data_IF_910924486686
#
_entry.id   IF_910924486686
#
_cell.length_a   1.000
_cell.length_b   1.000
_cell.length_c   1.000
_cell.angle_alpha   90.00
_cell.angle_beta   90.00
_cell.angle_gamma   90.00
#
_symmetry.space_group_name_H-M   'P 1'
#
loop_
_entity.id
_entity.type
_entity.pdbx_description
1 polymer ?
#
# COMPACT_ATOMS: atom_id res chain seq x y z
N UNK A 1 15.78 -2.62 -13.86
CA UNK A 1 15.38 -2.48 -12.70
C UNK A 1 16.33 -1.57 -11.70
N UNK A 2 17.38 -1.36 -12.30
CA UNK A 2 18.30 0.10 -11.41
C UNK A 2 17.93 1.11 -12.27
N UNK A 3 18.02 1.12 -13.73
CA UNK A 3 18.11 2.78 -14.61
C UNK A 3 16.76 3.28 -14.29
N UNK A 4 15.54 2.46 -13.85
CA UNK A 4 14.48 3.53 -14.04
C UNK A 4 13.92 4.34 -12.74
N UNK A 5 14.72 4.31 -11.62
CA UNK A 5 15.12 5.01 -10.90
C UNK A 5 16.06 5.86 -10.51
N UNK A 6 16.77 6.46 -11.86
CA UNK A 6 18.04 7.45 -11.80
C UNK A 6 17.54 9.12 -12.08
N UNK A 7 16.46 9.59 -12.41
CA UNK A 7 16.40 11.12 -12.40
C UNK A 7 15.92 11.64 -11.44
N UNK A 8 16.54 11.51 -10.40
CA UNK A 8 16.27 12.00 -9.48
C UNK A 8 16.34 11.61 -7.56
N UNK A 9 17.33 10.58 -7.55
CA UNK A 9 17.81 9.57 -6.55
C UNK A 9 18.66 9.02 -7.09
N UNK A 10 19.36 9.30 -7.70
CA UNK A 10 21.63 8.52 -8.20
C UNK A 10 22.03 9.14 -6.25
N UNK A 11 21.78 9.96 -5.54
CA UNK A 11 22.79 9.94 -4.41
C UNK A 11 22.14 8.93 -3.68
N UNK A 12 20.89 8.15 -3.46
CA UNK A 12 19.88 7.74 -2.57
C UNK A 12 20.55 5.84 -3.54
N UNK A 13 20.37 5.96 -4.03
CA UNK A 13 20.65 4.55 -4.76
C UNK A 13 21.55 4.38 -4.99
N UNK A 14 22.93 5.64 -4.28
CA UNK A 14 24.00 5.10 -4.09
C UNK A 14 24.69 4.27 -2.56
N UNK A 15 23.71 5.06 -2.03
CA UNK A 15 23.92 4.81 -0.20
C UNK A 15 22.97 3.60 0.40
N UNK A 16 21.86 2.98 -0.75
CA UNK A 16 21.19 1.47 -0.82
C UNK A 16 22.25 0.72 -1.11
N UNK A 17 22.86 1.33 -1.87
CA UNK A 17 23.90 0.22 -2.69
C UNK A 17 25.27 -0.05 -1.74
N UNK A 18 25.73 0.94 -0.64
CA UNK A 18 26.80 0.96 0.07
C UNK A 18 25.97 0.04 1.37
N UNK A 19 25.05 0.10 1.62
CA UNK A 19 24.19 -0.49 2.72
C UNK A 19 24.42 -2.09 2.32
N UNK A 20 24.22 -2.39 0.60
CA UNK A 20 23.68 -3.74 0.32
C UNK A 20 25.09 -4.27 0.09
N UNK A 21 26.34 -3.52 -0.38
CA UNK A 21 27.70 -4.10 -0.46
C UNK A 21 28.14 -4.68 1.00
N UNK A 22 27.88 -3.91 2.51
CA UNK A 22 28.60 -4.56 3.42
C UNK A 22 27.70 -5.63 3.86
N UNK A 23 26.23 -5.99 3.64
CA UNK A 23 26.28 -7.54 4.04
C UNK A 23 26.14 -8.57 2.67
N UNK A 24 27.06 -8.12 1.75
CA UNK A 24 26.95 -9.21 0.59
C UNK A 24 28.16 -10.17 0.68
N UNK A 25 28.64 -10.67 2.17
CA UNK A 25 29.09 -12.19 2.19
C UNK A 25 28.21 -13.76 2.92
N UNK A 26 26.74 -12.81 2.58
CA UNK A 26 25.68 -13.92 2.40
C UNK A 26 24.96 -13.86 1.68
N UNK A 27 24.51 -14.43 0.63
CA UNK A 27 23.39 -14.99 -0.35
C UNK A 27 22.07 -14.40 0.22
N UNK A 28 22.06 -13.02 0.12
CA UNK A 28 20.97 -12.15 -0.22
C UNK A 28 19.63 -12.41 -0.85
N UNK A 29 18.61 -13.74 -0.51
CA UNK A 29 17.23 -13.59 -0.74
C UNK A 29 16.45 -12.60 -1.41
N UNK A 30 15.91 -12.30 -2.15
CA UNK A 30 14.72 -11.48 -2.51
C UNK A 30 14.28 -11.07 -0.88
N UNK A 31 14.22 -11.59 -0.26
CA UNK A 31 12.98 -11.38 0.56
C UNK A 31 13.66 -10.99 1.87
N UNK A 32 15.24 -11.14 1.86
CA UNK A 32 15.94 -10.82 2.74
C UNK A 32 16.66 -8.84 2.35
N UNK A 33 16.78 -9.13 0.79
CA UNK A 33 16.98 -7.50 0.46
C UNK A 33 15.67 -6.60 0.81
N UNK A 34 14.19 -7.23 0.77
CA UNK A 34 13.17 -6.79 1.10
C UNK A 34 13.14 -5.99 2.33
N UNK A 35 13.44 -7.09 3.22
CA UNK A 35 13.95 -6.89 4.55
C UNK A 35 14.82 -5.68 4.92
N UNK A 36 16.33 -5.80 4.36
CA UNK A 36 16.74 -4.69 4.69
C UNK A 36 17.19 -3.20 3.96
N UNK A 37 15.90 -3.38 2.85
CA UNK A 37 14.75 -2.08 2.47
C UNK A 37 14.09 -1.68 2.97
N UNK A 38 13.28 -2.41 3.78
CA UNK A 38 12.11 -1.99 5.10
C UNK A 38 10.91 -1.78 4.06
N UNK A 39 10.49 -3.08 2.92
CA UNK A 39 9.83 -2.64 1.64
C UNK A 39 8.61 -3.63 2.16
N UNK A 40 7.27 -3.59 2.23
CA UNK A 40 6.06 -4.13 2.27
C UNK A 40 6.23 -5.35 1.94
N UNK A 41 5.89 -6.75 2.06
CA UNK A 41 5.67 -7.51 0.91
C UNK A 41 3.91 -7.16 0.37
N UNK A 42 3.66 -7.58 -0.64
CA UNK A 42 2.02 -7.33 -1.43
C UNK A 42 1.07 -7.96 -0.60
N UNK A 43 1.40 -8.82 0.43
CA UNK A 43 0.60 -9.74 0.80
C UNK A 43 0.04 -8.80 2.38
N UNK A 44 0.94 -8.11 2.70
CA UNK A 44 0.41 -7.51 3.77
C UNK A 44 -0.59 -6.34 3.14
N UNK A 45 -0.20 -5.30 2.17
CA UNK A 45 -1.13 -4.67 1.56
C UNK A 45 -2.30 -5.16 1.06
N UNK A 46 -2.80 -6.62 0.43
CA UNK A 46 -3.97 -7.15 -0.13
C UNK A 46 -4.10 -7.46 1.29
N UNK A 47 -3.83 -7.79 2.79
CA UNK A 47 -4.26 -8.52 3.76
C UNK A 47 -5.04 -6.83 4.19
N UNK A 48 -4.41 -5.88 4.37
CA UNK A 48 -5.04 -4.94 4.99
C UNK A 48 -6.19 -4.44 4.24
N UNK A 49 -6.26 -4.12 2.68
CA UNK A 49 -7.50 -3.74 1.74
C UNK A 49 -8.36 -4.67 2.18
N UNK A 50 -8.57 -6.06 1.92
CA UNK A 50 -9.59 -6.91 2.31
C UNK A 50 -10.04 -6.65 4.09
N UNK A 51 -9.34 -7.07 4.75
CA UNK A 51 -9.98 -5.71 6.31
C UNK A 51 -11.16 -4.61 6.20
N UNK A 52 -9.97 -3.57 5.32
CA UNK A 52 -10.77 -2.35 4.82
C UNK A 52 -12.07 -2.38 4.39
N UNK A 53 -12.04 -3.78 3.34
CA UNK A 53 -13.08 -3.99 2.62
C UNK A 53 -14.10 -4.46 3.14
N UNK A 54 -14.14 -5.23 4.33
CA UNK A 54 -15.00 -5.89 5.23
C UNK A 54 -15.15 -5.28 6.50
N UNK A 55 -14.98 -3.80 6.29
CA UNK A 55 -15.44 -2.68 7.63
C UNK A 55 -14.72 -3.27 8.70
N UNK A 56 -13.68 -4.03 8.88
CA UNK A 56 -12.85 -4.52 10.05
C UNK A 56 -12.14 -3.68 10.75
N UNK A 57 -12.40 -2.77 11.28
CA UNK A 57 -11.84 -1.57 11.66
C UNK A 57 -10.39 -1.84 12.39
N UNK A 58 -10.79 -2.34 13.53
CA UNK A 58 -10.14 -3.24 14.91
C UNK A 58 -9.05 -3.99 14.32
N UNK A 59 -9.55 -4.67 13.44
CA UNK A 59 -8.32 -5.81 12.62
C UNK A 59 -7.35 -4.67 11.33
N UNK A 60 -7.73 -4.01 10.85
CA UNK A 60 -6.88 -2.92 10.30
C UNK A 60 -5.78 -1.95 11.04
N UNK A 61 -6.35 -1.38 12.11
CA UNK A 61 -4.89 -1.04 13.21
C UNK A 61 -4.55 -1.91 13.82
N UNK A 62 -5.30 -2.98 13.97
CA UNK A 62 -4.04 -3.95 14.48
C UNK A 62 -2.91 -4.49 13.80
N UNK A 63 -3.66 -4.89 12.40
CA UNK A 63 -2.40 -4.87 11.35
C UNK A 63 -1.18 -4.05 11.03
N UNK A 64 -1.79 -2.79 10.65
CA UNK A 64 -0.79 -1.86 11.13
C UNK A 64 0.03 -1.32 12.49
N UNK A 65 -0.54 -1.73 13.28
CA UNK A 65 0.36 -1.40 14.51
C UNK A 65 1.87 -2.71 14.65
N UNK A 66 1.32 -3.88 14.32
CA UNK A 66 2.37 -5.11 14.31
C UNK A 66 3.18 -4.48 12.82
N UNK A 67 2.95 -3.84 11.75
CA UNK A 67 4.23 -3.31 10.73
C UNK A 67 4.47 -2.43 11.22
N UNK A 68 4.32 -1.53 12.56
CA UNK A 68 4.89 -0.27 12.84
C UNK A 68 5.92 -1.16 13.96
N UNK A 69 5.56 -2.28 14.65
CA UNK A 69 6.06 -2.82 15.75
C UNK A 69 7.65 -3.77 14.96
N UNK A 70 7.34 -3.63 13.85
CA UNK A 70 8.30 -4.69 12.89
C UNK A 70 9.62 -3.38 12.19
N UNK A 71 9.39 -2.29 12.55
CA UNK A 71 10.48 -1.23 12.39
C UNK A 71 9.71 -0.48 11.00
N UNK A 72 8.65 -0.53 10.77
CA UNK A 72 8.31 -0.23 8.91
C UNK A 72 8.16 1.58 9.32
N UNK A 73 8.36 2.22 8.63
CA UNK A 73 8.16 3.61 8.50
C UNK A 73 6.89 3.82 8.16
N UNK A 74 5.76 4.38 8.79
CA UNK A 74 4.06 4.83 8.67
C UNK A 74 4.45 5.56 7.66
N UNK A 75 4.89 6.10 7.04
CA UNK A 75 4.91 7.36 5.79
C UNK A 75 5.10 6.07 4.70
N UNK A 76 5.97 5.58 4.56
CA UNK A 76 6.50 4.68 3.43
C UNK A 76 5.34 3.41 3.07
N UNK A 77 4.48 3.28 4.71
CA UNK A 77 3.35 2.01 4.24
C UNK A 77 2.61 2.94 3.69
N UNK A 78 1.73 4.20 4.11
CA UNK A 78 0.69 4.90 3.52
C UNK A 78 0.94 5.28 2.27
N UNK A 79 1.91 5.71 1.43
CA UNK A 79 2.46 5.75 0.34
C UNK A 79 2.22 4.93 -0.58
N UNK A 80 2.80 3.19 -0.07
CA UNK A 80 2.49 2.59 -0.62
C UNK A 80 1.12 1.55 -0.56
N UNK A 81 0.10 1.93 0.52
CA UNK A 81 -0.77 1.50 0.15
C UNK A 81 -1.65 2.30 -0.46
N UNK A 82 -1.53 3.69 -1.03
CA UNK A 82 -1.62 4.52 -2.46
C UNK A 82 -1.49 3.64 -3.28
N UNK A 83 -0.09 3.39 -3.91
CA UNK A 83 0.12 2.68 -5.40
C UNK A 83 -0.59 1.63 -4.84
N UNK A 84 -0.84 0.72 -3.96
CA UNK A 84 -1.73 -0.77 -4.22
C UNK A 84 -3.54 -0.15 -4.44
N UNK A 85 -3.70 0.59 -3.90
CA UNK A 85 -5.59 0.59 -5.07
C UNK A 85 -5.26 1.51 -5.71
N UNK A 86 -3.65 2.50 -6.41
CA UNK A 86 -4.12 2.65 -7.72
C UNK A 86 -3.67 1.40 -8.90
N UNK A 87 -3.05 0.29 -8.19
CA UNK A 87 -3.03 -0.79 -9.05
C UNK A 87 -3.94 -1.77 -9.17
N UNK A 88 -4.58 -1.86 -8.00
CA UNK A 88 -6.11 -2.62 -7.94
C UNK A 88 -6.95 -1.48 -9.17
N UNK A 89 -7.39 -0.22 -8.98
CA UNK A 89 -7.88 0.36 -10.44
C UNK A 89 -7.75 -0.03 -11.68
N UNK A 90 -5.90 0.25 -12.50
CA UNK A 90 -5.43 -0.81 -13.20
C UNK A 90 -5.70 -2.41 -13.13
N UNK A 91 -6.16 -2.97 -12.16
CA UNK A 91 -6.38 -4.16 -12.45
C UNK A 91 -7.85 -4.40 -12.78
N UNK A 92 -8.68 -3.65 -12.35
CA UNK A 92 -10.05 -3.59 -13.20
C UNK A 92 -10.11 -3.65 -14.75
N UNK A 93 -9.36 -3.74 -15.34
CA UNK A 93 -8.98 -3.29 -16.52
C UNK A 93 -8.19 -4.26 -17.30
N UNK A 94 -8.58 -5.28 -17.67
CA UNK A 94 -7.49 -6.46 -18.71
C UNK A 94 -6.54 -5.54 -19.68
N UNK A 95 -6.80 -4.70 -20.17
CA UNK A 95 -5.44 -3.70 -20.82
C UNK A 95 -4.20 -3.14 -19.83
N UNK A 96 -4.94 -2.80 -18.61
CA UNK A 96 -3.91 -1.75 -17.78
C UNK A 96 -3.48 -3.02 -16.76
N UNK A 97 -3.82 -3.92 -16.54
CA UNK A 97 -3.23 -5.02 -15.54
C UNK A 97 -1.50 -5.23 -16.60
N UNK A 98 -1.33 -5.54 -17.45
CA UNK A 98 0.10 -5.60 -18.28
C UNK A 98 0.78 -4.56 -17.34
N UNK A 99 0.26 -3.18 -17.34
CA UNK A 99 1.22 -2.17 -16.66
C UNK A 99 1.81 -2.45 -15.57
N UNK A 100 1.43 -3.60 -14.33
CA UNK A 100 1.78 -3.72 -13.39
C UNK A 100 2.70 -4.67 -13.47
N UNK A 101 3.78 -4.26 -12.73
CA UNK A 101 5.27 -4.98 -13.32
C UNK A 101 5.38 -6.09 -11.99
N UNK A 102 4.29 -6.79 -11.45
CA UNK A 102 4.47 -7.82 -11.07
C UNK A 102 3.92 -9.40 -11.28
N UNK A 103 4.46 -10.41 -10.61
CA UNK A 103 4.64 -11.79 -11.04
C UNK A 103 2.76 -12.54 -11.53
N UNK A 104 2.86 -13.04 -12.42
CA UNK A 104 1.51 -13.45 -12.75
C UNK A 104 1.01 -14.27 -11.50
N UNK A 105 1.36 -14.63 -10.37
CA UNK A 105 0.66 -15.64 -9.31
C UNK A 105 0.11 -13.90 -8.76
N UNK A 106 0.65 -12.83 -8.40
CA UNK A 106 0.30 -11.64 -7.80
C UNK A 106 -0.80 -10.90 -8.07
N UNK A 107 -0.73 -10.79 -9.75
CA UNK A 107 -1.65 -10.34 -10.38
C UNK A 107 -2.91 -10.84 -10.81
N UNK A 108 -3.21 -12.23 -10.38
CA UNK A 108 -4.44 -12.75 -10.02
C UNK A 108 -4.97 -12.63 -8.80
N UNK A 109 -3.76 -12.34 -7.78
CA UNK A 109 -4.81 -11.77 -6.26
C UNK A 109 -5.13 -10.29 -6.39
N UNK A 110 -4.55 -9.61 -7.27
CA UNK A 110 -5.11 -8.30 -7.35
C UNK A 110 -6.57 -7.87 -8.51
N UNK A 111 -6.54 -8.49 -9.38
CA UNK A 111 -7.57 -8.86 -10.00
C UNK A 111 -8.72 -9.19 -9.15
N UNK A 112 -8.47 -10.31 -8.52
CA UNK A 112 -9.57 -10.92 -7.63
C UNK A 112 -10.17 -9.58 -6.36
N UNK A 113 -9.03 -9.46 -5.89
CA UNK A 113 -9.11 -7.83 -5.06
C UNK A 113 -10.16 -6.95 -5.75
N UNK A 114 -9.74 -6.55 -6.67
CA UNK A 114 -10.00 -5.46 -7.97
C UNK A 114 -11.47 -5.71 -7.90
N UNK A 115 -11.80 -6.94 -8.45
CA UNK A 115 -13.71 -7.22 -8.42
C UNK A 115 -14.27 -6.78 -7.15
N UNK A 116 -13.71 -7.27 -6.05
CA UNK A 116 -14.45 -6.51 -4.68
C UNK A 116 -14.72 -4.51 -4.59
N UNK A 117 -14.17 -4.11 -5.37
CA UNK A 117 -14.27 -2.95 -5.13
C UNK A 117 -14.80 -2.24 -6.33
N UNK A 118 -15.30 -1.05 -6.36
CA UNK A 118 -16.02 -0.04 -7.42
C UNK A 118 -14.81 0.95 -7.71
N UNK A 119 -15.06 1.41 -8.62
CA UNK A 119 -14.09 2.53 -9.34
C UNK A 119 -13.82 3.77 -8.31
N UNK A 120 -15.15 3.94 -7.77
CA UNK A 120 -15.21 5.37 -7.20
C UNK A 120 -14.53 4.80 -5.67
N UNK A 121 -15.11 3.73 -5.33
CA UNK A 121 -14.54 3.50 -3.62
C UNK A 121 -12.86 3.63 -3.94
N UNK A 122 -12.11 2.89 -5.33
CA UNK A 122 -11.06 3.16 -5.33
C UNK A 122 -10.13 4.81 -5.41
N UNK A 123 -11.17 5.56 -6.39
CA UNK A 123 -10.47 6.81 -6.45
C UNK A 123 -10.62 7.60 -4.83
N UNK A 124 -11.43 7.08 -4.12
CA UNK A 124 -11.50 7.79 -2.63
C UNK A 124 -11.00 7.34 -1.55
N UNK A 125 -10.41 6.03 -1.39
CA UNK A 125 -9.17 5.57 -1.28
C UNK A 125 -7.80 5.67 -1.36
N UNK A 126 -7.25 6.45 -2.71
CA UNK A 126 -6.35 6.86 -3.12
C UNK A 126 -6.19 8.50 -2.54
N UNK A 127 -7.35 9.10 -2.89
CA UNK A 127 -7.57 10.38 -2.63
C UNK A 127 -7.16 10.65 -0.51
N UNK A 128 -7.88 9.68 0.10
CA UNK A 128 -7.42 9.17 1.16
C UNK A 128 -5.97 8.85 1.79
N UNK A 129 -5.72 8.18 0.70
CA UNK A 129 -4.30 7.69 1.02
C UNK A 129 -3.06 9.30 0.85
N UNK A 130 -3.15 9.67 -0.35
CA UNK A 130 -2.40 10.63 -0.83
C UNK A 130 -2.73 11.87 -0.01
N UNK A 131 -3.48 12.35 0.60
CA UNK A 131 -4.12 13.32 1.85
C UNK A 131 -3.21 12.95 3.28
N UNK A 132 -3.37 11.51 3.34
CA UNK A 132 -2.43 11.30 4.36
C UNK A 132 -0.94 11.41 4.45
N UNK A 133 -0.71 11.22 2.93
CA UNK A 133 1.04 11.43 2.95
C UNK A 133 1.19 12.72 2.93
N UNK A 134 0.85 13.45 2.28
CA UNK A 134 0.43 15.06 2.00
C UNK A 134 0.73 15.65 3.88
N UNK A 135 -0.02 15.10 4.71
CA UNK A 135 -0.30 15.69 5.80
C UNK A 135 0.49 15.08 6.80
N UNK A 136 1.23 14.04 6.67
CA UNK A 136 1.88 12.80 7.27
C UNK A 136 3.18 13.96 8.30
N UNK A 137 3.98 14.87 7.29
CA UNK A 137 5.22 15.75 7.36
C UNK A 137 4.40 16.99 8.38
N UNK A 138 3.74 17.29 8.05
CA UNK A 138 3.00 18.53 8.55
C UNK A 138 2.06 17.95 10.01
N UNK A 139 1.96 16.72 10.38
CA UNK A 139 1.27 16.95 11.36
C UNK A 139 1.80 16.08 12.54
N UNK A 140 1.31 16.97 13.96
CA UNK A 140 1.79 17.00 15.31
C UNK A 140 1.95 15.05 15.65
N UNK A 141 1.08 14.45 15.23
CA UNK A 141 1.26 13.10 15.41
C UNK A 141 0.65 12.46 14.10
N UNK A 142 2.05 11.93 13.17
CA UNK A 142 1.58 11.50 12.26
C UNK A 142 1.84 9.99 12.15
N UNK A 143 1.47 9.27 13.02
CA UNK A 143 0.96 8.01 13.33
C UNK A 143 -0.17 7.92 13.32
N UNK A 144 -0.94 8.80 14.31
CA UNK A 144 -2.70 9.00 14.36
C UNK A 144 -3.08 9.63 12.64
N UNK A 145 -2.12 10.40 11.62
CA UNK A 145 -2.77 10.53 10.52
C UNK A 145 -3.25 9.29 10.08
N UNK A 146 -2.08 8.58 9.89
CA UNK A 146 -2.16 7.21 8.79
C UNK A 146 -3.14 6.59 9.56
N UNK A 147 -3.71 6.08 11.28
CA UNK A 147 -4.62 6.11 11.51
C UNK A 147 -5.96 5.97 11.45
N UNK A 148 -6.11 7.26 11.02
CA UNK A 148 -7.61 8.34 10.61
C UNK A 148 -7.80 7.72 9.47
N UNK A 149 -6.49 7.71 8.45
CA UNK A 149 -6.79 7.29 6.89
C UNK A 149 -7.53 5.71 7.31
N UNK A 150 -6.78 5.16 7.55
CA UNK A 150 -6.97 3.54 7.45
C UNK A 150 -8.61 3.63 8.04
N UNK A 151 -9.15 4.13 8.97
CA UNK A 151 -10.57 4.10 9.58
C UNK A 151 -11.33 4.87 8.63
N UNK A 152 -10.92 5.93 7.60
CA UNK A 152 -12.10 6.33 6.78
C UNK A 152 -12.01 4.99 5.29
N UNK A 153 -10.98 4.41 5.14
CA UNK A 153 -11.06 3.51 3.86
C UNK A 153 -12.06 2.37 4.68
N UNK A 154 -11.58 2.43 5.74
CA UNK A 154 -12.39 1.10 6.09
C UNK A 154 -13.86 1.54 6.15
N UNK A 155 -14.32 2.58 6.60
CA UNK A 155 -15.79 3.63 6.09
C UNK A 155 -16.33 3.47 4.94
N UNK A 156 -15.41 3.18 3.69
CA UNK A 156 -15.54 3.90 2.85
C UNK A 156 -16.86 2.97 2.15
N UNK A 157 -16.58 1.44 2.59
CA UNK A 157 -17.72 0.43 1.97
C UNK A 157 -19.11 0.50 3.24
N UNK A 158 -19.03 0.74 4.33
CA UNK A 158 -20.32 1.21 5.04
C UNK A 158 -21.26 2.24 4.12
N UNK A 159 -20.85 3.20 4.12
CA UNK A 159 -21.49 4.17 3.50
C UNK A 159 -21.91 4.07 2.24
N UNK A 160 -21.44 3.16 0.54
CA UNK A 160 -21.88 2.79 0.27
C UNK A 160 -23.36 1.72 -0.14
N UNK A 161 -23.16 0.93 1.29
CA UNK A 161 -24.30 0.19 1.45
C UNK A 161 -25.59 0.70 1.96
N UNK A 162 -25.12 1.83 2.44
CA UNK A 162 -26.39 3.18 2.95
C UNK A 162 -27.17 3.93 2.29
N UNK A 163 -26.43 4.58 0.69
CA UNK A 163 -26.49 5.01 0.06
C UNK A 163 -27.28 4.17 -0.63
N UNK A 164 -27.56 2.73 -1.07
CA UNK A 164 -28.27 1.54 -1.63
C UNK A 164 -29.55 1.78 -0.90
N UNK A 165 -29.70 1.48 0.15
CA UNK A 165 -30.88 1.58 1.50
C UNK A 165 -31.61 2.66 0.94
N UNK A 166 -31.56 3.77 0.55
CA UNK A 166 -32.32 5.31 0.76
C UNK A 166 -32.95 5.23 -0.43
N UNK A 167 -32.70 4.42 -1.65
CA UNK A 167 -33.01 4.57 -2.76
C UNK A 167 -33.92 3.81 -3.45
N UNK A 168 -34.73 2.75 -2.21
CA UNK A 168 -35.37 1.29 -2.22
C UNK A 168 -36.75 1.71 -1.83
#
# INVERSE_FOLDING_TARGET
>A
LIAQKADGALRDALSIFDRLSTFSQKNITLAKAAEVLNILDYDQYLNIVDLAKENKIPEVLFSFNEIVKKGFDPHIFIAGLGNHFRDLMMAQNASTIELIEVGEQTKAKFVEQAQKWNAQQLIDAIEICNHADINYKNSKNPRLTVEIALMQLASLTANGDVAKKKSS
#
